data_IF_787155680877
#
_entry.id   IF_787155680877
#
_cell.length_a   1.000
_cell.length_b   1.000
_cell.length_c   1.000
_cell.angle_alpha   90.00
_cell.angle_beta   90.00
_cell.angle_gamma   90.00
#
_symmetry.space_group_name_H-M   'P 1'
#
loop_
_entity.id
_entity.type
_entity.pdbx_description
1 polymer ?
#
# COMPACT_ATOMS: atom_id res chain seq x y z
N UNK A 1 -7.84 11.50 -10.84
CA UNK A 1 -6.46 11.37 -10.95
C UNK A 1 -6.22 11.57 -12.36
N UNK A 2 -4.89 12.82 -12.19
CA UNK A 2 -4.18 12.97 -13.49
C UNK A 2 -3.83 11.80 -14.53
N UNK A 3 -3.78 11.92 -15.95
CA UNK A 3 -3.05 11.08 -16.99
C UNK A 3 -1.48 11.16 -16.40
N UNK A 4 -0.94 10.03 -16.63
CA UNK A 4 0.71 10.05 -16.42
C UNK A 4 1.12 9.14 -17.21
N UNK A 5 2.33 9.17 -17.70
CA UNK A 5 3.04 8.34 -18.72
C UNK A 5 4.15 7.63 -17.92
N UNK A 6 3.98 6.50 -17.88
CA UNK A 6 5.17 5.71 -16.64
C UNK A 6 5.88 4.79 -17.91
N UNK A 7 7.09 5.06 -17.87
CA UNK A 7 8.43 4.76 -19.03
C UNK A 7 8.87 3.48 -17.31
N UNK A 8 8.84 2.46 -17.71
CA UNK A 8 8.89 0.88 -17.56
C UNK A 8 10.64 0.69 -18.08
N UNK A 9 11.53 0.69 -17.13
CA UNK A 9 12.78 -0.23 -17.72
C UNK A 9 13.09 -1.77 -17.45
N UNK A 10 13.48 -2.40 -18.13
CA UNK A 10 13.74 -3.71 -17.82
C UNK A 10 14.74 -4.28 -18.12
N UNK A 11 16.24 -4.07 -17.27
CA UNK A 11 17.12 -4.41 -17.38
C UNK A 11 17.65 -5.85 -18.06
N UNK A 12 16.47 -6.42 -17.66
CA UNK A 12 16.90 -8.62 -17.57
C UNK A 12 15.63 -8.61 -18.55
N UNK A 13 15.01 -7.45 -19.46
CA UNK A 13 13.64 -8.23 -20.42
C UNK A 13 12.82 -8.76 -19.85
N UNK A 14 12.63 -8.80 -18.29
CA UNK A 14 11.88 -9.43 -17.97
C UNK A 14 10.84 -8.76 -16.63
N UNK A 15 9.40 -8.64 -17.11
CA UNK A 15 9.07 -8.19 -15.87
C UNK A 15 8.26 -8.80 -14.78
N UNK A 16 8.64 -9.58 -14.36
CA UNK A 16 9.17 -10.41 -13.07
C UNK A 16 10.27 -10.16 -12.52
N UNK A 17 11.72 -9.61 -12.96
CA UNK A 17 12.85 -9.09 -12.42
C UNK A 17 12.41 -8.14 -11.98
N UNK A 18 14.02 -7.33 -11.91
CA UNK A 18 14.59 -5.97 -11.00
C UNK A 18 13.33 -5.16 -12.89
N UNK A 19 12.86 -4.19 -11.93
CA UNK A 19 12.31 -3.35 -12.92
C UNK A 19 12.23 -1.85 -12.21
N UNK A 20 12.69 -1.08 -13.32
CA UNK A 20 12.99 0.41 -12.77
C UNK A 20 11.80 1.66 -12.97
N UNK A 21 10.93 2.18 -12.45
CA UNK A 21 9.68 3.06 -13.23
C UNK A 21 9.92 4.04 -13.23
N UNK A 22 9.75 4.91 -13.96
CA UNK A 22 9.66 6.52 -13.91
C UNK A 22 8.44 7.37 -14.48
N UNK A 23 7.88 8.34 -13.95
CA UNK A 23 6.72 8.78 -14.47
C UNK A 23 7.07 10.82 -15.14
N UNK A 24 6.73 10.39 -16.34
CA UNK A 24 7.30 11.61 -16.74
C UNK A 24 7.08 13.37 -16.47
N UNK A 25 7.83 14.05 -16.11
CA UNK A 25 7.97 15.40 -16.11
C UNK A 25 8.06 15.24 -13.92
N UNK A 26 8.29 13.83 -13.62
CA UNK A 26 8.48 13.81 -12.05
C UNK A 26 9.81 13.11 -11.63
N UNK A 27 10.65 14.04 -10.81
CA UNK A 27 12.28 13.48 -10.51
C UNK A 27 11.95 11.77 -9.86
N UNK A 28 10.91 11.57 -9.01
CA UNK A 28 10.92 10.01 -8.53
C UNK A 28 11.43 9.01 -9.32
N UNK A 29 11.79 8.32 -9.11
CA UNK A 29 12.23 6.82 -9.83
C UNK A 29 12.07 5.57 -8.37
N UNK A 30 11.29 4.71 -9.13
CA UNK A 30 10.90 3.73 -8.56
C UNK A 30 12.23 2.44 -8.94
N UNK A 31 12.44 1.49 -8.23
CA UNK A 31 12.94 0.33 -8.32
C UNK A 31 11.87 -1.03 -7.37
N UNK A 32 12.04 -2.22 -8.56
CA UNK A 32 10.78 -2.79 -7.90
C UNK A 32 12.08 -4.27 -8.43
N UNK A 33 11.97 -5.17 -7.70
CA UNK A 33 12.81 -6.43 -7.73
C UNK A 33 12.14 -7.59 -6.79
N UNK A 34 12.55 -9.31 -7.06
CA UNK A 34 11.95 -10.13 -6.20
C UNK A 34 13.14 -10.05 -5.34
N UNK A 35 13.01 -10.85 -3.88
CA UNK A 35 14.19 -10.70 -2.72
C UNK A 35 15.64 -11.36 -3.42
N UNK A 36 15.96 -12.72 -4.36
CA UNK A 36 16.37 -13.29 -5.18
C UNK A 36 17.15 -12.55 -6.07
N UNK A 37 17.22 -11.04 -6.22
CA UNK A 37 17.43 -10.26 -7.24
C UNK A 37 17.85 -9.33 -6.14
N UNK A 38 17.83 -9.11 -4.83
CA UNK A 38 18.39 -7.83 -3.85
C UNK A 38 19.47 -7.38 -4.41
N UNK A 39 20.64 -8.13 -4.37
CA UNK A 39 21.67 -7.35 -4.68
C UNK A 39 21.94 -6.60 -6.20
N UNK A 40 21.10 -6.97 -6.94
CA UNK A 40 21.11 -6.20 -8.30
C UNK A 40 20.29 -5.10 -8.41
N UNK A 41 19.49 -4.70 -7.84
CA UNK A 41 19.20 -3.60 -7.02
C UNK A 41 20.09 -2.50 -6.01
N UNK A 42 21.08 -3.20 -5.20
CA UNK A 42 21.45 -2.76 -4.48
C UNK A 42 22.84 -2.40 -4.71
N UNK A 43 23.49 -2.36 -5.73
CA UNK A 43 23.86 -2.38 -7.03
C UNK A 43 24.05 -0.80 -7.43
N UNK A 44 22.58 -0.37 -7.71
CA UNK A 44 22.44 0.47 -8.08
C UNK A 44 22.60 1.96 -7.55
N UNK A 45 22.66 3.06 -8.00
CA UNK A 45 23.40 4.36 -7.77
C UNK A 45 21.53 4.73 -6.58
N UNK A 46 20.80 4.49 -7.54
CA UNK A 46 20.01 5.02 -6.50
C UNK A 46 19.04 4.15 -5.29
N UNK A 47 19.76 2.80 -5.27
CA UNK A 47 19.86 2.54 -3.64
C UNK A 47 20.65 3.37 -2.72
N UNK A 48 21.62 4.11 -3.39
CA UNK A 48 22.24 5.27 -2.17
C UNK A 48 21.27 6.30 -1.75
N UNK A 49 20.72 6.31 -2.35
CA UNK A 49 19.55 7.94 -1.74
C UNK A 49 18.80 7.60 -1.04
N UNK A 50 18.72 8.86 -0.39
CA UNK A 50 17.18 8.64 0.63
C UNK A 50 15.95 8.50 -0.15
N UNK A 51 15.13 7.49 0.45
CA UNK A 51 13.83 7.31 0.22
C UNK A 51 12.66 6.56 0.95
N UNK A 52 11.74 5.89 0.48
CA UNK A 52 10.65 4.33 1.06
C UNK A 52 11.16 3.72 0.48
N UNK A 53 10.67 2.49 1.19
CA UNK A 53 10.72 1.11 0.32
C UNK A 53 9.70 0.67 1.24
N UNK A 54 9.25 -0.87 0.10
CA UNK A 54 8.01 -1.59 0.63
C UNK A 54 8.57 -3.04 0.35
N UNK A 55 8.42 -4.06 1.18
CA UNK A 55 9.06 -5.14 1.17
C UNK A 55 7.49 -6.16 1.58
N UNK A 56 7.18 -6.68 0.43
CA UNK A 56 5.91 -7.67 0.83
C UNK A 56 6.36 -9.31 0.66
N UNK A 57 5.22 -9.77 1.13
CA UNK A 57 5.49 -11.18 1.39
C UNK A 57 3.94 -11.95 1.79
N UNK A 58 4.11 -13.33 2.16
CA UNK A 58 2.60 -13.81 2.63
C UNK A 58 3.28 -14.35 4.12
N UNK A 59 2.43 -14.61 5.09
CA UNK A 59 2.34 -15.19 6.57
C UNK A 59 2.61 -17.25 6.20
N UNK A 60 3.63 -17.72 5.83
CA UNK A 60 3.25 -19.27 6.03
C UNK A 60 3.20 -19.56 6.21
N UNK A 61 2.06 -19.38 7.48
CA UNK A 61 0.86 -20.37 8.26
C UNK A 61 -0.56 -20.16 7.87
N UNK A 62 -1.00 -18.55 7.30
CA UNK A 62 -2.05 -19.01 7.11
C UNK A 62 -2.36 -17.53 5.58
N UNK A 63 -1.67 -17.83 5.05
CA UNK A 63 -1.20 -17.03 3.52
C UNK A 63 -1.80 -15.65 3.62
N UNK A 64 -1.95 -15.27 4.36
CA UNK A 64 -2.15 -13.79 4.32
C UNK A 64 -1.05 -13.12 4.01
N UNK A 65 -1.44 -11.74 3.34
CA UNK A 65 -0.30 -10.67 2.21
C UNK A 65 0.28 -10.16 3.61
N UNK A 66 1.18 -10.06 4.11
CA UNK A 66 1.85 -9.12 4.71
C UNK A 66 2.83 -8.19 3.80
N UNK A 67 2.67 -6.68 4.14
CA UNK A 67 3.50 -5.42 3.79
C UNK A 67 4.38 -5.17 5.08
N UNK A 68 5.50 -4.57 4.92
CA UNK A 68 6.10 -3.67 5.51
C UNK A 68 7.03 -2.27 4.98
N UNK A 69 6.46 -1.21 5.39
CA UNK A 69 6.88 0.29 4.45
C UNK A 69 7.90 0.64 5.94
N UNK A 70 8.81 1.21 4.95
CA UNK A 70 10.07 1.46 6.17
C UNK A 70 10.53 2.83 5.11
N UNK A 71 10.89 3.86 6.08
CA UNK A 71 12.27 4.85 5.22
C UNK A 71 13.59 4.84 5.48
N UNK A 72 14.35 5.31 4.58
CA UNK A 72 15.79 5.25 5.07
C UNK A 72 16.46 6.74 4.19
N UNK A 73 17.53 7.43 4.91
CA UNK A 73 18.55 8.06 4.19
C UNK A 73 19.27 7.23 3.33
N UNK A 74 19.76 6.24 3.57
CA UNK A 74 20.26 5.39 2.57
C UNK A 74 19.15 3.96 2.29
N UNK A 75 18.67 3.67 1.34
CA UNK A 75 18.30 2.72 1.27
C UNK A 75 19.01 0.94 1.19
N UNK A 76 20.16 1.20 0.72
CA UNK A 76 20.83 0.22 0.10
C UNK A 76 21.29 -0.77 1.57
N UNK A 77 21.71 0.41 2.85
CA UNK A 77 22.10 -0.14 3.81
C UNK A 77 20.56 -0.72 4.98
N UNK A 78 19.79 -0.10 4.56
CA UNK A 78 18.42 0.11 5.07
C UNK A 78 18.24 -1.93 4.59
N UNK A 79 17.85 -1.83 3.34
CA UNK A 79 17.52 -3.20 3.15
C UNK A 79 18.68 -4.64 3.13
N UNK A 80 19.85 -4.06 3.50
CA UNK A 80 21.22 -5.04 3.91
C UNK A 80 20.05 -5.53 5.54
N UNK A 81 19.94 -4.47 6.12
CA UNK A 81 19.47 -5.17 7.57
C UNK A 81 18.02 -6.03 7.30
N UNK A 82 17.44 -6.12 6.37
CA UNK A 82 16.24 -6.82 6.21
C UNK A 82 16.57 -8.10 5.67
N UNK A 83 17.25 -8.29 5.29
CA UNK A 83 18.05 -9.95 4.53
C UNK A 83 17.98 -10.86 5.32
N UNK A 84 18.01 -10.56 7.07
CA UNK A 84 18.23 -11.69 7.69
C UNK A 84 16.27 -11.84 8.17
N UNK A 85 15.43 -10.83 7.87
CA UNK A 85 13.98 -11.05 8.21
C UNK A 85 13.47 -11.96 6.77
N UNK A 86 12.81 -13.35 7.38
CA UNK A 86 12.24 -14.05 6.40
C UNK A 86 10.91 -13.86 5.56
N UNK A 87 10.29 -12.80 6.16
CA UNK A 87 8.43 -12.72 5.69
C UNK A 87 8.63 -12.09 4.23
N UNK A 88 9.31 -11.71 3.92
CA UNK A 88 9.44 -10.94 2.76
C UNK A 88 10.07 -11.71 1.48
N UNK A 89 9.57 -11.57 0.20
CA UNK A 89 9.95 -12.52 -0.99
C UNK A 89 10.24 -11.14 -2.00
N UNK A 90 9.49 -9.44 -2.03
CA UNK A 90 9.77 -8.91 -2.95
C UNK A 90 9.93 -7.38 -2.31
N UNK A 91 10.32 -6.72 -3.43
CA UNK A 91 10.56 -5.39 -2.64
C UNK A 91 10.79 -4.26 -3.95
N UNK A 92 9.64 -3.19 -3.10
CA UNK A 92 9.78 -1.78 -4.23
C UNK A 92 10.28 -0.45 -3.39
N UNK A 93 10.73 -0.12 -3.82
CA UNK A 93 11.89 1.27 -3.44
C UNK A 93 11.20 2.44 -4.37
N UNK A 94 10.97 3.68 -3.70
CA UNK A 94 10.30 4.68 -4.23
C UNK A 94 12.01 5.83 -3.68
N UNK A 95 12.92 6.39 -4.38
CA UNK A 95 13.88 7.77 -4.33
C UNK A 95 13.46 8.80 -5.17
N UNK A 96 14.10 9.86 -4.64
CA UNK A 96 14.11 11.10 -5.76
C UNK A 96 15.57 11.37 -6.76
N UNK A 97 15.60 11.92 -7.33
CA UNK A 97 16.52 12.02 -7.95
C UNK A 97 17.43 13.34 -7.88
N UNK A 98 16.64 14.33 -7.07
CA UNK A 98 17.32 15.92 -6.88
C UNK A 98 18.07 15.86 -5.31
N UNK A 99 17.73 15.26 -4.52
CA UNK A 99 18.49 14.76 -3.44
C UNK A 99 17.01 15.96 -2.33
N UNK A 100 15.84 16.43 -2.74
CA UNK A 100 15.09 16.63 -2.22
C UNK A 100 14.42 15.87 -1.27
N UNK A 101 14.75 14.73 -0.73
CA UNK A 101 13.93 14.07 0.43
C UNK A 101 14.86 14.20 1.47
N UNK A 102 14.44 15.08 2.59
CA UNK A 102 15.03 15.00 3.78
C UNK A 102 14.46 13.91 4.47
N UNK A 103 14.92 13.76 5.76
CA UNK A 103 14.77 12.85 7.11
C UNK A 103 13.16 12.85 7.02
N UNK A 104 13.15 14.75 7.06
CA UNK A 104 11.76 15.03 7.42
C UNK A 104 10.70 14.45 6.67
N UNK A 105 10.59 14.98 5.37
CA UNK A 105 10.31 14.39 4.31
C UNK A 105 9.67 12.86 4.13
N UNK A 106 10.84 11.84 4.45
CA UNK A 106 10.61 10.63 4.21
C UNK A 106 9.58 10.24 5.56
N UNK A 107 9.99 10.21 6.74
CA UNK A 107 9.73 10.01 7.78
C UNK A 107 7.77 11.11 7.89
N UNK A 108 7.20 11.70 6.82
CA UNK A 108 6.25 12.47 6.66
C UNK A 108 5.61 11.56 5.86
N UNK A 109 6.20 10.96 4.58
CA UNK A 109 5.58 10.08 3.69
C UNK A 109 5.36 8.52 4.01
N UNK A 110 6.28 8.21 4.60
CA UNK A 110 5.93 6.95 5.93
C UNK A 110 5.25 6.83 6.53
N UNK A 111 4.42 7.95 7.64
CA UNK A 111 3.35 7.74 8.25
C UNK A 111 1.94 7.77 7.51
N UNK A 112 2.44 9.14 5.87
CA UNK A 112 1.06 9.21 5.30
C UNK A 112 0.65 7.69 4.68
N UNK A 113 1.89 6.87 4.11
CA UNK A 113 1.82 5.65 3.45
C UNK A 113 1.18 4.70 4.11
N UNK A 114 1.89 4.61 5.58
CA UNK A 114 1.07 3.26 6.79
C UNK A 114 -0.58 3.97 6.71
N UNK A 115 -0.86 5.08 6.73
CA UNK A 115 -2.28 5.78 7.14
C UNK A 115 -3.13 5.14 5.90
N UNK A 116 -2.77 5.19 4.66
CA UNK A 116 -3.41 5.09 3.63
C UNK A 116 -3.56 3.24 2.94
N UNK A 117 -2.34 2.84 3.55
CA UNK A 117 -2.10 0.88 3.64
C UNK A 117 -3.05 0.42 4.67
N UNK A 118 -3.25 0.96 6.18
CA UNK A 118 -4.11 0.72 6.67
C UNK A 118 -5.84 1.08 6.08
N UNK A 119 -6.09 2.30 5.62
CA UNK A 119 -7.14 2.67 5.16
C UNK A 119 -8.07 1.41 3.98
N UNK A 120 -7.10 1.43 3.43
CA UNK A 120 -6.84 0.04 2.01
C UNK A 120 -7.28 -1.56 2.65
N UNK A 121 -6.64 -1.97 3.67
CA UNK A 121 -6.71 -2.94 4.25
C UNK A 121 -6.21 -4.26 3.64
N UNK A 122 -5.48 -4.36 2.38
CA UNK A 122 -5.34 -4.88 1.50
C UNK A 122 -4.33 -6.11 2.16
N UNK A 123 -2.96 -5.60 3.15
CA UNK A 123 -1.99 -6.28 3.66
C UNK A 123 -2.01 -6.39 4.90
N UNK A 124 -1.93 -7.17 5.75
CA UNK A 124 -1.35 -6.97 7.31
C UNK A 124 0.29 -6.42 7.47
N UNK A 125 0.51 -5.40 8.27
CA UNK A 125 1.46 -4.09 8.20
C UNK A 125 2.36 -4.61 9.44
N UNK A 126 3.63 -5.12 9.29
CA UNK A 126 4.51 -5.54 10.20
C UNK A 126 4.88 -4.20 11.03
N UNK A 127 4.84 -3.47 10.58
CA UNK A 127 5.28 -2.36 11.61
C UNK A 127 4.13 -1.10 11.82
N UNK A 128 3.89 -1.10 12.91
CA UNK A 128 3.10 -0.16 13.48
C UNK A 128 3.28 1.01 14.14
N UNK A 129 4.77 1.70 14.16
CA UNK A 129 4.97 2.51 15.01
C UNK A 129 4.59 3.89 13.79
N UNK A 130 4.24 5.31 14.25
CA UNK A 130 3.44 6.13 13.66
C UNK A 130 4.04 7.32 14.20
N UNK A 131 5.10 7.83 14.13
CA UNK A 131 5.81 9.18 14.29
C UNK A 131 4.95 10.23 13.41
N UNK A 132 4.66 10.97 13.96
CA UNK A 132 3.49 12.58 12.71
C UNK A 132 4.36 13.40 12.60
N UNK A 133 5.55 13.38 11.72
CA UNK A 133 6.29 14.83 11.75
C UNK A 133 5.89 16.34 11.43
N UNK A 134 5.55 17.37 12.08
CA UNK A 134 5.71 18.13 11.51
C UNK A 134 6.22 18.57 10.22
N UNK A 135 5.83 18.80 9.57
CA UNK A 135 6.33 19.82 8.00
C UNK A 135 5.34 21.43 7.73
N UNK A 136 6.44 21.76 7.64
CA UNK A 136 5.64 23.25 6.45
C UNK A 136 4.68 22.93 5.47
N UNK A 137 3.33 23.98 5.60
CA UNK A 137 2.56 23.45 4.29
C UNK A 137 2.94 23.36 3.12
N UNK A 138 4.03 24.25 2.78
CA UNK A 138 4.73 24.08 1.26
C UNK A 138 5.10 22.32 0.87
N UNK A 139 6.31 22.50 1.61
CA UNK A 139 7.00 20.44 1.96
C UNK A 139 5.56 19.63 2.58
N UNK A 140 4.68 20.08 3.06
CA UNK A 140 3.60 19.01 3.30
C UNK A 140 3.06 18.33 1.59
N UNK A 141 2.35 19.47 1.13
CA UNK A 141 1.77 19.75 -0.49
C UNK A 141 2.98 18.76 -1.41
N UNK A 142 3.89 18.83 -1.24
CA UNK A 142 4.93 18.50 -2.84
C UNK A 142 5.20 17.34 -1.85
N UNK A 143 5.27 16.26 -1.22
CA UNK A 143 5.00 15.11 -0.46
C UNK A 143 3.52 14.63 -0.29
N UNK A 144 2.64 14.80 -0.56
CA UNK A 144 1.49 14.47 -0.89
C UNK A 144 1.06 14.61 -2.13
N UNK A 145 2.02 15.43 -3.26
CA UNK A 145 2.40 14.99 -4.85
C UNK A 145 2.92 13.67 -5.15
N UNK A 146 4.06 13.51 -3.79
CA UNK A 146 4.95 12.32 -4.14
C UNK A 146 4.30 11.54 -3.93
N UNK A 147 3.29 11.49 -2.53
CA UNK A 147 2.57 10.06 -2.35
C UNK A 147 1.67 9.94 -4.11
N UNK A 148 0.79 10.66 -4.34
CA UNK A 148 0.05 10.41 -5.23
C UNK A 148 0.97 9.71 -6.30
N UNK A 149 1.98 10.41 -6.89
CA UNK A 149 3.38 9.30 -7.55
C UNK A 149 3.11 7.45 -7.45
N UNK A 150 3.32 7.78 -5.76
CA UNK A 150 3.70 6.09 -5.52
C UNK A 150 2.57 5.23 -5.87
N UNK A 151 1.16 6.17 -5.63
CA UNK A 151 -0.05 5.41 -5.36
C UNK A 151 -0.78 5.17 -7.23
N UNK A 152 0.34 6.34 -7.81
CA UNK A 152 -0.31 5.71 -9.69
C UNK A 152 1.13 4.45 -9.59
N UNK A 153 2.18 4.47 -9.23
CA UNK A 153 3.07 3.49 -9.85
C UNK A 153 3.44 2.29 -9.25
N UNK A 154 3.18 2.46 -8.02
CA UNK A 154 2.95 1.01 -7.11
C UNK A 154 2.16 -0.38 -8.04
N UNK A 155 1.22 0.08 -8.46
CA UNK A 155 0.37 -1.16 -8.83
C UNK A 155 0.90 -1.59 -9.89
N UNK A 156 1.41 -0.89 -10.93
CA UNK A 156 2.25 -1.10 -12.50
C UNK A 156 3.61 -1.78 -11.82
N UNK A 157 4.11 -1.84 -10.79
CA UNK A 157 5.20 -2.59 -10.29
C UNK A 157 4.60 -3.71 -9.22
N UNK A 158 3.52 -4.20 -9.44
CA UNK A 158 2.78 -5.66 -8.39
C UNK A 158 2.30 -5.44 -7.51
N UNK A 159 2.09 -4.02 -6.76
CA UNK A 159 1.56 -4.12 -5.32
C UNK A 159 0.35 -3.52 -5.37
N UNK A 160 -0.96 -3.76 -4.91
CA UNK A 160 -1.80 -3.28 -4.77
C UNK A 160 -2.31 -2.61 -2.92
N UNK A 161 -1.02 -2.22 -2.77
CA UNK A 161 -0.82 -2.00 -1.18
C UNK A 161 -1.80 -0.83 -0.82
N UNK A 162 -1.89 0.23 -1.61
CA UNK A 162 -2.45 1.35 -1.47
C UNK A 162 -3.79 1.39 -2.30
N UNK A 163 -4.38 0.65 -3.22
CA UNK A 163 -5.71 0.53 -3.35
C UNK A 163 -6.95 0.04 -2.60
N UNK A 164 -7.86 0.70 -2.61
CA UNK A 164 -9.06 0.42 -2.05
C UNK A 164 -9.37 -0.98 -1.81
N UNK A 165 -9.89 -1.68 -1.32
CA UNK A 165 -10.76 -2.99 -2.07
C UNK A 165 -11.91 -2.20 -2.42
N UNK A 166 -12.20 -2.06 -3.77
CA UNK A 166 -13.40 -1.81 -4.04
C UNK A 166 -14.60 -2.83 -4.12
N UNK A 167 -15.59 -2.53 -3.15
CA UNK A 167 -16.69 -3.29 -2.75
C UNK A 167 -15.93 -3.42 -1.17
N UNK A 168 -15.39 -2.79 -0.40
CA UNK A 168 -14.94 -2.63 0.77
C UNK A 168 -15.56 -1.30 1.35
N UNK A 169 -16.27 -0.80 1.35
CA UNK A 169 -17.38 0.19 1.65
C UNK A 169 -18.17 -0.82 2.16
N UNK A 170 -17.90 -1.16 3.55
CA UNK A 170 -19.27 -1.58 4.15
C UNK A 170 -19.89 -0.12 5.04
N UNK A 171 -20.22 0.59 3.35
CA UNK A 171 -21.32 1.19 3.92
C UNK A 171 -22.36 -0.06 4.66
N UNK A 172 -22.69 0.47 5.98
CA UNK A 172 -23.64 0.30 7.02
C UNK A 172 -24.55 1.03 5.99
N UNK A 173 -25.04 0.78 5.17
CA UNK A 173 -26.63 1.27 4.78
C UNK A 173 -27.57 0.90 5.61
N UNK A 174 -27.83 2.15 6.42
CA UNK A 174 -29.00 1.50 7.73
C UNK A 174 -29.82 0.86 7.06
N UNK A 175 -30.04 -0.33 7.68
CA UNK A 175 -30.74 -1.69 7.13
C UNK A 175 -32.09 -0.66 7.12
N UNK A 176 -33.25 0.05 6.37
CA UNK A 176 -34.32 0.37 6.17
C UNK A 176 -35.41 -0.64 6.95
N UNK A 177 -35.55 -0.08 7.98
CA UNK A 177 -36.72 -1.50 8.82
C UNK A 177 -38.28 -1.17 7.49
N UNK A 178 -38.54 -2.30 7.60
CA UNK A 178 -39.85 -2.30 6.78
C UNK A 178 -40.82 -1.69 7.43
N UNK A 179 -41.94 -1.53 7.09
CA UNK A 179 -43.28 -1.86 8.07
C UNK A 179 -44.63 -2.08 7.55
N UNK A 180 -45.32 -2.61 7.75
CA UNK A 180 -46.52 -2.89 7.19
C UNK A 180 -47.86 -3.15 8.09
N UNK A 181 -48.79 -2.31 7.62
CA UNK A 181 -49.91 -2.34 8.39
C UNK A 181 -51.18 -2.94 7.59
N UNK A 182 -51.79 -3.32 8.44
CA UNK A 182 -53.42 -3.32 8.02
C UNK A 182 -54.10 -3.76 8.74
N UNK A 183 -55.30 -3.62 9.24
CA UNK A 183 -56.56 -3.79 9.92
C UNK A 183 -56.32 -4.12 11.02
N UNK A 184 -55.15 -3.08 11.79
CA UNK A 184 -54.47 -3.13 13.45
C UNK A 184 -53.79 -4.16 13.52
N UNK A 185 -52.98 -4.82 12.45
CA UNK A 185 -52.29 -5.39 12.73
C UNK A 185 -50.71 -4.82 12.32
N UNK A 186 -49.27 -4.64 12.84
CA UNK A 186 -48.56 -4.46 12.18
C UNK A 186 -47.45 -5.53 12.55
N UNK A 187 -46.69 -5.18 11.75
CA UNK A 187 -45.45 -6.25 11.31
C UNK A 187 -43.96 -5.63 10.85
N UNK A 188 -43.06 -5.43 11.29
CA UNK A 188 -41.55 -5.19 10.98
C UNK A 188 -40.52 -6.30 10.41
N UNK A 189 -39.75 -5.55 9.53
CA UNK A 189 -38.69 -6.69 8.70
C UNK A 189 -37.81 -5.77 7.96
N UNK A 190 -36.74 -6.48 8.04
CA UNK A 190 -35.53 -6.02 7.59
C UNK A 190 -34.97 -6.50 6.08
N UNK A 191 -34.71 -5.68 5.05
CA UNK A 191 -34.83 -6.20 3.69
C UNK A 191 -33.35 -7.25 3.24
N UNK A 192 -32.76 -7.95 4.64
CA UNK A 192 -32.21 -8.93 4.64
C UNK A 192 -31.85 -9.41 6.30
N UNK A 193 -32.47 -10.77 6.93
CA UNK A 193 -32.19 -10.94 8.07
C UNK A 193 -30.63 -11.62 8.19
N UNK A 194 -29.60 -11.17 9.16
CA UNK A 194 -28.42 -11.25 9.40
C UNK A 194 -28.20 -11.84 11.36
N UNK A 195 -27.85 -12.76 11.75
CA UNK A 195 -27.72 -12.88 12.80
C UNK A 195 -26.67 -11.77 13.33
N UNK A 196 -26.66 -12.02 15.06
CA UNK A 196 -25.44 -11.03 15.56
C UNK A 196 -24.22 -10.58 15.21
N UNK A 197 -23.55 -11.53 14.45
CA UNK A 197 -22.23 -11.74 13.90
C UNK A 197 -22.26 -11.17 12.66
N UNK A 198 -23.81 -10.91 11.53
CA UNK A 198 -23.71 -9.88 10.41
C UNK A 198 -23.48 -11.01 9.11
N UNK A 199 -23.75 -12.69 10.05
CA UNK A 199 -24.13 -13.71 8.80
C UNK A 199 -25.92 -13.88 8.20
N UNK A 200 -25.49 -14.15 6.99
CA UNK A 200 -26.82 -14.50 6.38
C UNK A 200 -27.69 -15.60 6.57
N UNK A 201 -28.78 -15.88 6.31
CA UNK A 201 -29.14 -17.65 6.32
C UNK A 201 -28.81 -18.54 5.33
N UNK A 202 -27.69 -17.65 4.26
CA UNK A 202 -27.22 -18.77 3.31
C UNK A 202 -25.59 -19.07 4.00
N UNK A 203 -24.80 -17.88 4.29
CA UNK A 203 -23.95 -18.13 5.06
C UNK A 203 -23.89 -19.47 6.22
N UNK A 204 -25.17 -19.57 7.29
CA UNK A 204 -24.89 -20.27 7.83
C UNK A 204 -25.65 -22.07 7.44
N UNK A 205 -26.49 -21.91 6.44
CA UNK A 205 -26.26 -23.25 6.15
C UNK A 205 -25.60 -23.82 5.35
N UNK A 206 -24.74 -23.29 4.89
CA UNK A 206 -23.37 -23.21 3.93
C UNK A 206 -22.51 -24.35 5.19
N UNK A 207 -22.31 -24.25 5.86
CA UNK A 207 -21.34 -25.53 6.91
C UNK A 207 -22.30 -26.66 7.34
#
# INVERSE_FOLDING_TARGET
MTSATIKLFLPHGDAKRLRVGEVSNWTGKALAAPRIELEDLLVREEAGSAGIYFLFGSDPESGEALAYIGEAEVIRDRLKQHKARDFWNSVVVFVSKDENLTKAHIRYLENRLLSEARKAGRYRLENANTSNPKLPESDREDIEVFLSRIQQVLPVLGSDLLTPISGSSKSQKPQTELFCKNKGAVANGLTAWKNKGGKTLKEIEAI
#
